data_IF_513107328380
#
_entry.id   IF_513107328380
#
_cell.length_a   1.000
_cell.length_b   1.000
_cell.length_c   1.000
_cell.angle_alpha   90.00
_cell.angle_beta   90.00
_cell.angle_gamma   90.00
#
_symmetry.space_group_name_H-M   'P 1'
#
loop_
_entity.id
_entity.type
_entity.pdbx_description
1 polymer ?
#
# COMPACT_ATOMS: atom_id res chain seq x y z
N UNK A 1 -31.11 47.35 -55.67
CA UNK A 1 -30.86 47.90 -54.25
C UNK A 1 -31.28 46.46 -53.49
N UNK A 2 -30.71 46.02 -52.85
CA UNK A 2 -31.31 44.86 -51.83
C UNK A 2 -31.35 45.79 -50.72
N UNK A 3 -32.60 45.24 -50.00
CA UNK A 3 -32.85 45.55 -48.94
C UNK A 3 -32.87 44.25 -47.92
N UNK A 4 -31.85 43.91 -46.97
CA UNK A 4 -31.77 42.82 -46.34
C UNK A 4 -32.72 43.27 -44.77
N UNK A 5 -33.61 42.34 -44.42
CA UNK A 5 -34.41 42.76 -43.12
C UNK A 5 -33.66 41.68 -41.94
N UNK A 6 -33.28 42.46 -40.91
CA UNK A 6 -33.03 42.04 -40.08
C UNK A 6 -33.83 40.82 -39.21
N UNK A 7 -33.98 39.52 -39.20
CA UNK A 7 -34.79 39.05 -38.40
C UNK A 7 -33.83 38.52 -36.96
N UNK A 8 -33.82 38.73 -36.30
CA UNK A 8 -33.33 38.60 -34.86
C UNK A 8 -34.15 37.77 -33.57
N UNK A 9 -33.99 36.51 -34.16
CA UNK A 9 -34.80 35.20 -33.42
C UNK A 9 -34.46 35.40 -31.95
N UNK A 10 -34.96 35.99 -30.92
CA UNK A 10 -34.56 35.78 -29.22
C UNK A 10 -35.00 34.13 -29.36
N UNK A 11 -33.85 33.57 -28.84
CA UNK A 11 -33.50 32.23 -27.92
C UNK A 11 -33.41 32.36 -26.69
N UNK A 12 -34.41 32.67 -26.14
CA UNK A 12 -34.34 33.05 -24.57
C UNK A 12 -35.52 31.77 -23.79
N UNK A 13 -35.32 30.98 -22.88
CA UNK A 13 -36.25 29.93 -22.44
C UNK A 13 -36.23 28.66 -22.52
N UNK A 14 -34.49 28.10 -21.63
CA UNK A 14 -34.52 26.64 -21.58
C UNK A 14 -33.42 26.50 -20.74
N UNK A 15 -33.65 27.13 -19.79
CA UNK A 15 -32.78 27.27 -18.52
C UNK A 15 -33.26 26.64 -17.32
N UNK A 16 -34.18 25.66 -17.17
CA UNK A 16 -34.15 25.41 -16.05
C UNK A 16 -33.15 24.96 -14.95
N UNK A 17 -32.67 25.82 -14.62
CA UNK A 17 -31.71 25.84 -13.50
C UNK A 17 -32.52 24.82 -12.14
N UNK A 18 -32.33 23.77 -12.16
CA UNK A 18 -32.21 23.01 -10.52
C UNK A 18 -31.35 22.91 -9.97
N UNK A 19 -31.16 24.32 -9.74
CA UNK A 19 -30.27 24.87 -8.43
C UNK A 19 -30.67 24.19 -6.86
N UNK A 20 -31.07 22.91 -6.63
CA UNK A 20 -31.11 22.17 -5.58
C UNK A 20 -29.86 22.12 -4.93
N UNK A 21 -30.00 23.17 -3.94
CA UNK A 21 -28.77 23.70 -2.94
C UNK A 21 -28.26 22.00 -2.22
N UNK A 22 -27.19 21.72 -2.69
CA UNK A 22 -26.98 20.12 -2.27
C UNK A 22 -26.81 20.64 -0.71
N UNK A 23 -27.19 19.91 0.31
CA UNK A 23 -26.48 20.19 1.72
C UNK A 23 -25.50 19.30 1.86
N UNK A 24 -24.96 18.41 1.12
CA UNK A 24 -23.79 17.23 1.56
C UNK A 24 -23.07 17.48 0.34
N UNK A 25 -23.36 18.21 -0.67
CA UNK A 25 -22.35 18.31 -2.02
C UNK A 25 -22.63 16.81 -2.80
N UNK A 26 -23.63 15.98 -2.32
CA UNK A 26 -23.95 14.53 -3.20
C UNK A 26 -24.91 14.89 -4.39
N UNK A 27 -25.02 14.43 -5.59
CA UNK A 27 -26.31 14.40 -6.35
C UNK A 27 -27.52 14.24 -5.78
N UNK A 28 -28.52 14.69 -6.16
CA UNK A 28 -29.81 14.24 -5.89
C UNK A 28 -30.35 13.28 -6.86
N UNK A 29 -30.98 11.91 -6.47
CA UNK A 29 -31.78 11.04 -7.36
C UNK A 29 -33.01 10.75 -6.94
N UNK A 30 -33.71 10.64 -7.92
CA UNK A 30 -35.35 10.04 -8.11
C UNK A 30 -34.83 9.24 -7.32
N UNK A 31 -36.34 9.08 -6.33
CA UNK A 31 -36.65 7.50 -5.36
C UNK A 31 -36.52 6.59 -5.87
N UNK A 32 -36.41 5.13 -5.81
CA UNK A 32 -36.34 4.22 -6.58
C UNK A 32 -36.56 3.13 -5.65
N UNK A 33 -37.31 2.15 -5.97
CA UNK A 33 -37.91 0.96 -5.30
C UNK A 33 -37.06 -0.10 -5.52
N UNK A 34 -36.28 -0.36 -6.30
CA UNK A 34 -35.30 -1.00 -6.85
C UNK A 34 -34.56 -1.52 -5.65
N UNK A 35 -33.98 -3.09 -5.30
CA UNK A 35 -33.09 -3.12 -4.34
C UNK A 35 -32.07 -3.60 -4.80
N UNK A 36 -30.60 -2.84 -4.26
CA UNK A 36 -29.43 -2.59 -4.37
C UNK A 36 -28.93 -4.05 -3.90
N UNK A 37 -27.65 -5.16 -4.31
CA UNK A 37 -26.71 -5.72 -3.74
C UNK A 37 -25.22 -5.09 -3.96
N UNK A 38 -24.41 -5.73 -3.22
CA UNK A 38 -22.89 -5.19 -3.16
C UNK A 38 -22.12 -6.06 -3.30
N UNK A 39 -21.09 -5.99 -4.69
CA UNK A 39 -20.01 -6.50 -4.74
C UNK A 39 -18.41 -5.97 -4.33
N UNK A 40 -18.17 -7.25 -3.27
CA UNK A 40 -16.40 -6.32 -2.95
C UNK A 40 -15.90 -6.27 -3.76
N UNK A 41 -15.69 -4.82 -4.48
CA UNK A 41 -14.12 -5.42 -5.32
C UNK A 41 -12.78 -5.06 -5.52
N UNK A 42 -12.50 -4.44 -4.21
CA UNK A 42 -11.38 -4.00 -3.50
C UNK A 42 -11.59 -3.87 -1.99
N UNK A 43 -10.73 -4.52 -1.17
CA UNK A 43 -10.83 -4.31 0.33
C UNK A 43 -9.41 -4.56 0.65
N UNK A 44 -9.10 -3.67 1.23
CA UNK A 44 -7.77 -3.25 2.16
C UNK A 44 -7.90 -2.61 3.69
N UNK A 45 -7.22 -3.09 4.24
CA UNK A 45 -7.33 -2.76 5.92
C UNK A 45 -5.17 -2.59 5.97
N UNK A 46 -5.10 -1.22 6.55
CA UNK A 46 -4.11 -0.65 6.60
C UNK A 46 -3.63 -0.85 8.61
N UNK A 47 -3.19 -1.77 8.81
CA UNK A 47 -2.81 -2.04 10.27
C UNK A 47 -1.08 -1.37 10.73
N UNK A 48 -1.29 -0.08 10.56
CA UNK A 48 0.22 0.67 11.11
C UNK A 48 -0.11 0.34 13.12
N UNK A 49 1.30 0.74 12.91
CA UNK A 49 1.64 0.59 14.80
C UNK A 49 2.44 2.04 15.07
N UNK A 50 2.54 2.67 16.40
CA UNK A 50 3.80 3.32 16.93
C UNK A 50 4.93 3.04 17.02
N UNK A 51 5.15 1.68 17.01
CA UNK A 51 6.54 0.79 17.74
C UNK A 51 6.68 0.17 16.90
N UNK A 52 7.37 -0.02 15.97
CA UNK A 52 8.03 -1.80 15.57
C UNK A 52 7.99 -2.84 16.18
N UNK A 53 9.12 -2.61 17.57
CA UNK A 53 9.36 -3.39 18.13
C UNK A 53 8.18 -3.98 18.98
N UNK A 54 7.19 -3.95 19.22
CA UNK A 54 5.79 -3.88 19.92
C UNK A 54 4.63 -4.83 18.83
N UNK A 55 3.77 -5.28 19.45
CA UNK A 55 2.66 -5.80 18.65
C UNK A 55 2.86 -7.41 18.31
N UNK A 56 3.55 -7.60 19.51
CA UNK A 56 4.17 -9.12 19.48
C UNK A 56 3.04 -10.42 20.30
N UNK A 57 1.98 -9.24 21.14
CA UNK A 57 1.63 -10.00 21.10
C UNK A 57 -0.24 -10.38 20.36
N UNK A 58 -0.22 -9.42 19.49
CA UNK A 58 -1.55 -8.70 18.63
C UNK A 58 -1.28 -10.20 17.50
N UNK A 59 -2.52 -9.73 16.49
CA UNK A 59 -2.57 -10.63 15.62
C UNK A 59 -1.24 -10.27 14.14
N UNK A 60 -0.66 -11.52 14.00
CA UNK A 60 0.21 -10.96 12.29
C UNK A 60 -0.63 -9.86 11.31
N UNK A 61 -0.32 -9.04 10.88
CA UNK A 61 -1.04 -8.11 10.24
C UNK A 61 -2.19 -9.17 8.90
N UNK A 62 -1.22 -9.80 8.35
CA UNK A 62 -1.94 -10.65 7.09
C UNK A 62 -3.27 -11.91 7.40
N UNK A 63 -2.89 -11.55 9.08
CA UNK A 63 -4.10 -12.65 9.48
C UNK A 63 -5.11 -12.18 9.84
N UNK A 64 -4.92 -10.60 10.76
CA UNK A 64 -5.66 -9.23 10.43
C UNK A 64 -6.49 -8.98 9.33
N UNK A 65 -5.47 -8.99 8.42
CA UNK A 65 -6.41 -8.63 7.05
C UNK A 65 -7.26 -9.50 7.03
N UNK A 66 -7.05 -11.06 6.89
CA UNK A 66 -8.18 -11.99 6.35
C UNK A 66 -8.75 -12.19 7.30
N UNK A 67 -8.89 -11.71 8.64
CA UNK A 67 -10.14 -12.12 8.95
C UNK A 67 -11.23 -10.97 9.07
N UNK A 68 -10.66 -9.69 9.08
CA UNK A 68 -10.93 -8.48 8.88
C UNK A 68 -12.35 -9.00 7.54
N UNK A 69 -11.10 -9.50 6.50
CA UNK A 69 -12.57 -9.73 4.94
C UNK A 69 -13.45 -10.55 5.43
N UNK A 70 -12.97 -11.71 6.08
CA UNK A 70 -13.55 -13.05 6.04
C UNK A 70 -15.21 -12.23 6.97
N UNK A 71 -14.75 -11.71 7.75
CA UNK A 71 -16.31 -11.34 8.80
C UNK A 71 -16.89 -10.28 7.81
N UNK A 72 -16.60 -8.87 7.28
CA UNK A 72 -17.03 -8.15 6.32
C UNK A 72 -18.17 -9.37 4.83
N UNK A 73 -17.64 -10.67 4.28
CA UNK A 73 -17.85 -10.93 3.17
C UNK A 73 -19.20 -11.59 4.15
N UNK A 74 -18.84 -12.65 5.50
CA UNK A 74 -19.67 -13.09 6.42
C UNK A 74 -21.14 -11.85 6.61
N UNK A 75 -20.83 -11.04 6.94
CA UNK A 75 -21.90 -10.04 7.44
C UNK A 75 -22.41 -9.08 6.41
N UNK A 76 -21.86 -8.87 5.49
CA UNK A 76 -22.78 -8.29 3.80
C UNK A 76 -23.90 -9.78 3.53
N UNK A 77 -23.25 -11.32 3.93
CA UNK A 77 -24.32 -11.93 3.50
C UNK A 77 -25.57 -12.48 4.18
N UNK A 78 -25.73 -12.33 5.18
CA UNK A 78 -25.93 -12.53 6.46
C UNK A 78 -27.33 -11.20 6.60
N UNK A 79 -26.55 -9.96 5.87
CA UNK A 79 -27.94 -8.88 5.86
C UNK A 79 -28.63 -8.93 4.77
N UNK A 80 -28.49 -9.66 4.16
CA UNK A 80 -28.62 -10.30 2.41
C UNK A 80 -28.24 -9.42 1.65
N UNK A 81 -26.74 -8.44 2.13
CA UNK A 81 -26.54 -7.23 0.97
C UNK A 81 -25.71 -8.06 -0.01
N UNK A 82 -24.62 -9.24 0.41
CA UNK A 82 -23.77 -9.70 -0.84
C UNK A 82 -24.43 -10.02 -2.20
N UNK A 83 -23.89 -9.76 -2.89
CA UNK A 83 -24.26 -9.67 -4.62
C UNK A 83 -23.96 -11.41 -4.90
N UNK A 84 -24.47 -12.36 -5.71
CA UNK A 84 -24.38 -13.47 -6.89
C UNK A 84 -23.79 -12.66 -8.02
N UNK A 85 -23.31 -13.64 -8.66
CA UNK A 85 -23.41 -13.45 -10.06
C UNK A 85 -24.02 -12.91 -10.82
N UNK A 86 -25.55 -13.74 -10.65
CA UNK A 86 -26.55 -13.09 -11.21
C UNK A 86 -27.58 -12.05 -11.36
N UNK A 87 -27.51 -11.64 -10.01
CA UNK A 87 -27.92 -10.43 -9.41
C UNK A 87 -27.59 -9.22 -10.28
N UNK A 88 -28.69 -8.43 -10.77
CA UNK A 88 -28.65 -7.63 -12.68
C UNK A 88 -28.28 -6.35 -11.33
N UNK A 89 -28.83 -5.64 -9.61
CA UNK A 89 -29.15 -4.40 -9.32
C UNK A 89 -27.60 -4.51 -8.69
N UNK A 90 -26.71 -4.39 -9.01
CA UNK A 90 -25.55 -4.52 -8.27
C UNK A 90 -24.74 -3.20 -8.46
N UNK A 91 -24.16 -2.88 -6.75
CA UNK A 91 -23.25 -1.99 -6.67
C UNK A 91 -21.47 -2.47 -6.17
N UNK A 92 -20.82 -2.25 -6.95
CA UNK A 92 -19.34 -2.26 -6.64
C UNK A 92 -19.12 -1.63 -5.41
N UNK A 93 -18.67 -2.42 -4.18
CA UNK A 93 -17.51 -1.35 -3.41
C UNK A 93 -16.18 -1.48 -3.59
N UNK A 94 -15.21 -0.70 -3.43
CA UNK A 94 -13.77 -0.75 -2.61
C UNK A 94 -14.13 -0.08 -0.80
N UNK A 95 -13.33 -0.99 -0.16
CA UNK A 95 -13.59 -0.50 0.93
C UNK A 95 -11.98 -0.67 1.34
N UNK A 96 -11.51 0.63 2.31
CA UNK A 96 -10.17 0.37 2.55
C UNK A 96 -10.88 0.71 4.12
N UNK A 97 -9.80 -0.15 5.02
CA UNK A 97 -9.61 0.51 6.50
C UNK A 97 -8.36 0.83 7.12
N UNK A 98 -8.33 2.35 7.71
CA UNK A 98 -7.14 2.51 8.57
C UNK A 98 -7.30 2.26 9.88
N UNK A 99 -6.12 1.18 10.70
CA UNK A 99 -6.53 0.84 11.56
C UNK A 99 -5.14 0.62 12.23
N UNK A 100 -4.73 1.73 13.27
CA UNK A 100 -3.74 2.17 13.97
C UNK A 100 -3.46 1.78 15.35
N UNK A 101 -2.56 0.68 15.73
CA UNK A 101 -2.20 0.13 16.67
C UNK A 101 -2.14 1.01 17.59
N UNK A 102 -2.36 1.06 19.22
CA UNK A 102 -1.69 1.71 19.98
C UNK A 102 -1.71 0.93 21.06
N UNK A 103 -0.66 1.76 21.84
CA UNK A 103 0.30 0.61 22.91
C UNK A 103 0.29 1.59 24.73
N UNK A 104 -0.46 1.12 25.48
CA UNK A 104 0.14 1.22 27.03
C UNK A 104 1.17 1.83 26.66
N UNK A 105 1.59 3.57 27.13
CA UNK A 105 2.35 4.25 26.91
C UNK A 105 3.09 4.54 25.61
N UNK A 106 2.20 5.15 24.93
CA UNK A 106 2.80 4.86 23.34
C UNK A 106 3.12 6.97 23.19
N UNK A 107 2.29 7.50 23.85
CA UNK A 107 2.67 8.92 24.49
C UNK A 107 3.83 9.08 25.08
N UNK A 108 4.60 8.38 25.27
CA UNK A 108 5.69 8.27 26.40
C UNK A 108 7.15 7.61 25.97
N UNK A 109 7.97 8.18 26.35
CA UNK A 109 9.63 7.08 25.97
C UNK A 109 9.49 5.71 26.11
N UNK A 110 8.46 5.11 26.99
CA UNK A 110 8.26 3.97 27.49
C UNK A 110 6.97 3.21 27.43
N UNK A 111 6.97 2.97 25.92
CA UNK A 111 5.60 1.82 25.87
C UNK A 111 5.95 0.76 26.25
N UNK A 112 5.12 -0.01 26.26
CA UNK A 112 5.04 -1.60 26.63
C UNK A 112 4.25 -2.23 26.05
N UNK A 113 4.38 -3.47 25.48
CA UNK A 113 3.64 -4.54 24.56
C UNK A 113 2.49 -4.87 25.40
N UNK A 114 1.48 -3.99 25.28
CA UNK A 114 0.00 -3.95 25.77
C UNK A 114 -0.82 -3.22 24.85
N UNK A 115 -1.87 -3.73 24.13
CA UNK A 115 -2.72 -3.17 23.62
C UNK A 115 -4.19 -1.97 24.10
N UNK A 116 -3.74 -0.67 23.80
CA UNK A 116 -5.10 0.00 24.01
C UNK A 116 -5.74 0.09 22.79
N UNK A 117 -6.86 1.14 23.24
CA UNK A 117 -7.97 1.02 21.90
C UNK A 117 -7.50 1.53 20.88
N UNK A 118 -7.23 0.83 19.76
CA UNK A 118 -6.73 1.33 18.39
C UNK A 118 -7.41 2.83 17.88
N UNK A 119 -6.98 3.41 16.70
CA UNK A 119 -7.19 4.39 16.29
C UNK A 119 -7.75 3.94 14.77
N UNK A 120 -8.80 4.53 14.69
CA UNK A 120 -9.60 3.91 13.34
C UNK A 120 -10.30 4.77 12.43
N UNK A 121 -10.27 4.34 11.17
CA UNK A 121 -11.02 5.87 9.89
C UNK A 121 -11.15 4.61 9.16
N UNK A 122 -12.35 4.60 8.13
CA UNK A 122 -12.75 3.63 7.08
C UNK A 122 -13.19 4.49 5.78
N UNK A 123 -12.95 4.07 4.30
CA UNK A 123 -13.73 5.01 3.33
C UNK A 123 -14.22 3.53 2.33
N UNK A 124 -15.34 4.73 2.35
CA UNK A 124 -16.38 3.12 0.95
C UNK A 124 -16.43 4.37 0.03
N UNK A 125 -16.06 3.47 -1.42
CA UNK A 125 -16.74 3.90 -2.84
C UNK A 125 -17.34 2.82 -3.47
N UNK A 126 -18.58 3.60 -4.35
CA UNK A 126 -19.31 2.48 -4.24
C UNK A 126 -19.75 3.03 -6.26
N UNK A 127 -19.34 1.88 -6.63
CA UNK A 127 -19.68 2.35 -8.13
C UNK A 127 -20.83 1.27 -9.20
N UNK A 128 -20.93 2.07 -10.28
CA UNK A 128 -21.77 1.23 -11.29
C UNK A 128 -20.51 0.99 -12.76
N UNK A 129 -20.05 -0.28 -12.64
CA UNK A 129 -18.81 -0.34 -13.42
C UNK A 129 -18.03 0.74 -12.95
N UNK A 130 -17.24 1.41 -14.18
CA UNK A 130 -16.21 2.62 -13.78
C UNK A 130 -16.63 4.31 -13.58
N UNK A 131 -18.36 3.89 -13.48
CA UNK A 131 -18.92 5.55 -12.82
C UNK A 131 -18.84 5.44 -10.94
N UNK A 132 -18.17 6.14 -10.47
CA UNK A 132 -18.44 6.40 -9.00
C UNK A 132 -20.00 6.99 -8.60
N UNK A 133 -20.64 6.51 -7.99
CA UNK A 133 -22.06 6.53 -7.30
C UNK A 133 -21.72 7.37 -6.72
N UNK A 134 -20.58 7.31 -5.53
CA UNK A 134 -20.45 8.12 -4.31
C UNK A 134 -18.99 7.81 -3.70
N UNK A 135 -18.56 8.53 -2.67
CA UNK A 135 -17.53 8.58 -2.00
C UNK A 135 -17.59 8.89 -0.58
N UNK A 136 -17.73 8.02 0.75
CA UNK A 136 -17.92 8.20 2.09
C UNK A 136 -16.30 7.60 2.97
N UNK A 137 -16.35 8.80 4.04
CA UNK A 137 -15.17 9.01 4.73
C UNK A 137 -15.72 8.96 5.90
N UNK A 138 -15.27 7.96 6.42
CA UNK A 138 -16.04 7.60 8.41
C UNK A 138 -14.88 8.96 8.91
N UNK A 139 -15.66 9.30 10.50
CA UNK A 139 -15.60 9.84 11.33
C UNK A 139 -13.62 9.34 11.79
N UNK A 140 -12.33 9.76 12.16
CA UNK A 140 -11.80 9.07 13.07
C UNK A 140 -12.36 8.79 14.19
N UNK A 141 -12.39 7.44 14.66
CA UNK A 141 -12.28 6.55 15.82
C UNK A 141 -11.15 6.68 16.73
N UNK A 142 -11.10 8.12 17.58
CA UNK A 142 -9.96 7.79 18.49
C UNK A 142 -10.69 7.71 19.69
N UNK A 143 -10.38 7.10 20.63
CA UNK A 143 -10.81 6.79 22.31
C UNK A 143 -10.65 7.83 23.03
N UNK A 144 -9.69 8.67 22.41
CA UNK A 144 -9.49 10.20 23.28
C UNK A 144 -10.67 10.77 22.79
N UNK A 145 -11.53 10.62 21.67
CA UNK A 145 -13.20 11.38 21.78
C UNK A 145 -14.21 10.35 21.87
N UNK A 146 -14.88 10.62 23.27
CA UNK A 146 -15.33 9.66 23.84
C UNK A 146 -17.18 9.59 23.12
N UNK A 147 -17.01 10.56 22.03
CA UNK A 147 -18.33 11.08 21.55
C UNK A 147 -18.31 9.85 20.24
N UNK A 148 -17.26 9.64 19.53
CA UNK A 148 -16.76 8.67 18.58
C UNK A 148 -16.78 6.92 19.08
N UNK A 149 -17.14 6.44 20.32
CA UNK A 149 -16.83 5.14 20.63
C UNK A 149 -17.73 4.10 19.93
N UNK A 150 -17.17 3.13 19.65
CA UNK A 150 -17.66 1.91 19.35
C UNK A 150 -18.21 1.48 20.46
N UNK A 151 -19.75 1.64 20.39
CA UNK A 151 -20.27 1.27 21.84
C UNK A 151 -20.50 -0.05 22.10
N UNK A 152 -19.32 -1.23 21.33
CA UNK A 152 -19.87 -2.39 21.97
C UNK A 152 -18.90 -3.15 22.10
N UNK A 153 -17.58 -2.66 22.16
CA UNK A 153 -16.39 -3.12 22.41
C UNK A 153 -15.81 -2.82 23.78
N UNK A 154 -16.12 -3.72 24.92
CA UNK A 154 -15.44 -3.25 26.27
C UNK A 154 -14.23 -2.42 26.64
N UNK A 155 -14.09 -1.76 27.14
CA UNK A 155 -12.97 -0.96 28.01
C UNK A 155 -11.67 -1.43 28.32
N UNK A 156 -10.44 -1.76 28.32
CA UNK A 156 -9.45 -2.20 28.46
C UNK A 156 -9.51 -2.84 29.66
N UNK A 157 -9.16 -3.96 30.32
CA UNK A 157 -9.80 -4.32 31.98
C UNK A 157 -10.54 -5.92 31.64
N UNK A 158 -10.49 -6.59 30.27
CA UNK A 158 -11.62 -7.89 31.16
C UNK A 158 -10.67 -8.96 29.89
N UNK A 159 -9.79 -8.08 29.18
CA UNK A 159 -9.27 -9.51 28.09
C UNK A 159 -7.63 -9.36 28.87
N UNK A 160 -7.15 -10.55 28.77
CA UNK A 160 -6.09 -10.95 29.17
C UNK A 160 -4.98 -11.23 27.72
N UNK A 161 -5.84 -11.63 26.86
CA UNK A 161 -5.18 -11.18 25.36
C UNK A 161 -5.57 -10.61 24.21
N UNK A 162 -4.52 -10.16 24.18
CA UNK A 162 -4.21 -8.69 23.10
C UNK A 162 -4.52 -9.18 21.93
N UNK A 163 -4.53 -10.87 21.07
CA UNK A 163 -4.90 -10.37 19.88
C UNK A 163 -6.58 -10.87 19.70
N UNK A 164 -7.18 -11.36 20.87
CA UNK A 164 -8.42 -12.12 20.97
C UNK A 164 -8.87 -10.13 21.06
N UNK A 165 -8.47 -9.18 21.90
CA UNK A 165 -8.92 -7.88 21.85
C UNK A 165 -8.89 -7.32 20.20
N UNK A 166 -7.36 -7.53 20.17
CA UNK A 166 -7.78 -7.08 18.52
C UNK A 166 -8.85 -7.53 17.12
N UNK A 167 -9.21 -8.77 17.17
CA UNK A 167 -9.97 -9.30 16.69
C UNK A 167 -11.53 -8.84 16.59
N UNK A 168 -11.56 -8.58 17.85
CA UNK A 168 -12.75 -7.76 18.59
C UNK A 168 -13.12 -6.34 17.74
N UNK A 169 -11.77 -5.31 18.14
CA UNK A 169 -11.70 -4.28 17.48
C UNK A 169 -11.56 -4.13 15.77
N UNK A 170 -11.48 -4.96 15.10
CA UNK A 170 -11.00 -5.46 13.67
C UNK A 170 -13.00 -5.56 13.43
N UNK A 171 -13.62 -6.51 13.90
CA UNK A 171 -14.72 -6.98 13.96
C UNK A 171 -15.92 -5.94 14.04
N UNK A 172 -16.01 -4.94 15.22
CA UNK A 172 -16.16 -4.00 15.38
C UNK A 172 -16.34 -2.83 14.51
N UNK A 173 -14.94 -2.43 13.54
CA UNK A 173 -14.74 -1.88 12.36
C UNK A 173 -15.64 -2.22 11.30
N UNK A 174 -15.56 -3.24 11.27
CA UNK A 174 -16.31 -4.05 9.78
C UNK A 174 -17.74 -4.28 10.09
N UNK A 175 -18.47 -4.24 11.48
CA UNK A 175 -19.67 -4.07 11.83
C UNK A 175 -20.02 -2.20 11.27
N UNK A 176 -19.02 -1.57 11.55
CA UNK A 176 -19.48 0.25 11.75
C UNK A 176 -19.48 0.60 9.72
N UNK A 177 -18.57 -0.18 9.51
CA UNK A 177 -18.72 -0.24 7.55
C UNK A 177 -20.06 -0.52 7.34
N UNK A 178 -20.62 -1.90 7.73
CA UNK A 178 -21.85 -2.97 6.95
C UNK A 178 -22.98 -1.61 7.28
N UNK A 179 -22.88 -0.48 8.61
CA UNK A 179 -23.98 -0.01 9.05
C UNK A 179 -24.10 1.45 8.30
N UNK A 180 -22.79 1.55 7.88
CA UNK A 180 -22.74 2.72 6.74
C UNK A 180 -23.30 2.44 5.41
N UNK A 181 -23.19 1.23 4.83
CA UNK A 181 -23.48 0.88 3.65
C UNK A 181 -24.72 0.78 3.78
N UNK A 182 -25.35 0.23 4.82
CA UNK A 182 -26.77 -0.17 5.12
C UNK A 182 -27.47 1.15 5.05
N UNK A 183 -26.87 2.23 5.64
CA UNK A 183 -27.82 3.53 5.17
C UNK A 183 -27.57 4.72 3.98
N UNK A 184 -26.63 4.06 3.30
CA UNK A 184 -26.50 4.77 1.55
C UNK A 184 -27.40 3.88 0.76
N UNK A 185 -27.70 2.76 1.36
CA UNK A 185 -28.26 1.86 0.23
C UNK A 185 -29.31 1.97 -0.39
N UNK A 186 -30.42 3.67 0.05
CA UNK A 186 -31.48 3.95 -0.60
C UNK A 186 -30.78 4.67 -1.60
N UNK A 187 -30.09 5.62 -1.39
CA UNK A 187 -28.96 6.70 -2.30
C UNK A 187 -28.82 5.68 -3.49
N UNK A 188 -27.84 4.63 -2.94
CA UNK A 188 -27.30 3.30 -4.63
C UNK A 188 -28.33 3.23 -4.83
N UNK A 189 -29.72 2.55 -4.70
CA UNK A 189 -30.49 2.48 -5.41
C UNK A 189 -31.12 3.34 -6.31
N UNK A 190 -31.25 4.72 -5.73
CA UNK A 190 -31.22 5.90 -6.78
C UNK A 190 -30.62 6.23 -7.20
N UNK A 191 -29.07 6.23 -7.77
CA UNK A 191 -28.21 6.30 -8.34
C UNK A 191 -27.95 5.16 -9.42
N UNK A 192 -28.03 4.05 -9.21
CA UNK A 192 -28.34 2.69 -10.06
C UNK A 192 -29.46 2.95 -10.68
N UNK A 193 -30.56 2.65 -10.42
CA UNK A 193 -31.38 3.31 -11.06
C UNK A 193 -31.72 4.16 -12.22
N UNK A 194 -31.52 5.64 -12.08
CA UNK A 194 -30.92 6.51 -12.13
C UNK A 194 -30.67 6.52 -13.34
N UNK A 195 -28.90 5.96 -13.30
CA UNK A 195 -27.89 5.27 -14.12
C UNK A 195 -28.54 4.45 -15.01
N UNK A 196 -29.07 3.66 -14.96
CA UNK A 196 -29.26 2.42 -16.08
C UNK A 196 -30.71 2.67 -16.46
N UNK A 197 -30.90 3.48 -16.71
CA UNK A 197 -32.69 4.17 -16.71
C UNK A 197 -32.41 4.10 -18.12
N UNK A 198 -33.13 2.91 -18.82
CA UNK A 198 -33.38 2.86 -20.50
C UNK A 198 -32.08 1.83 -20.94
N UNK A 199 -30.85 1.28 -20.26
CA UNK A 199 -30.72 0.13 -20.58
C UNK A 199 -31.30 -1.36 -19.99
N UNK A 200 -30.98 -1.99 -21.24
CA UNK A 200 -31.47 -3.49 -21.06
C UNK A 200 -30.79 -4.49 -20.00
N UNK A 201 -31.00 -5.70 -19.85
CA UNK A 201 -29.85 -5.92 -19.23
C UNK A 201 -28.60 -6.51 -19.54
N UNK A 202 -28.56 -7.05 -20.68
CA UNK A 202 -27.42 -7.44 -21.35
C UNK A 202 -26.34 -6.33 -21.19
N UNK A 203 -26.57 -4.80 -21.47
CA UNK A 203 -26.15 -3.55 -21.41
C UNK A 203 -25.66 -3.05 -19.80
N UNK A 204 -26.38 -3.49 -18.83
CA UNK A 204 -26.37 -3.22 -17.10
C UNK A 204 -25.04 -4.80 -17.19
N UNK A 205 -25.19 -5.56 -17.40
CA UNK A 205 -23.88 -6.50 -16.98
C UNK A 205 -22.80 -6.29 -18.08
N UNK A 206 -22.99 -5.96 -18.88
CA UNK A 206 -21.50 -5.35 -19.78
C UNK A 206 -21.22 -4.16 -19.08
N UNK A 207 -21.95 -3.08 -19.23
CA UNK A 207 -21.28 -1.75 -18.02
C UNK A 207 -20.67 -2.54 -16.70
N UNK A 208 -20.95 -3.41 -16.07
CA UNK A 208 -20.26 -3.85 -14.49
C UNK A 208 -18.84 -4.56 -15.20
N UNK A 209 -18.96 -5.34 -16.47
CA UNK A 209 -17.75 -6.72 -16.45
C UNK A 209 -16.63 -5.07 -16.91
N UNK A 210 -16.87 -4.33 -17.88
CA UNK A 210 -15.97 -3.20 -18.33
C UNK A 210 -14.83 -2.67 -17.46
N UNK A 211 -15.08 -2.72 -16.15
CA UNK A 211 -14.70 -2.38 -15.39
C UNK A 211 -13.76 -3.79 -14.70
N UNK A 212 -14.37 -4.72 -14.21
CA UNK A 212 -13.51 -5.84 -14.01
C UNK A 212 -12.32 -5.72 -14.77
N UNK A 213 -12.46 -6.17 -16.11
CA UNK A 213 -11.50 -6.22 -17.09
C UNK A 213 -10.27 -5.25 -17.42
N UNK A 214 -10.65 -3.62 -17.22
CA UNK A 214 -9.80 -2.75 -17.31
C UNK A 214 -8.68 -2.88 -15.50
N UNK A 215 -9.76 -2.93 -14.45
CA UNK A 215 -8.63 -3.11 -13.10
C UNK A 215 -8.67 -4.63 -13.18
N UNK A 216 -8.93 -5.60 -13.72
CA UNK A 216 -7.97 -6.76 -13.52
C UNK A 216 -7.00 -6.88 -14.39
N UNK A 217 -7.02 -5.59 -15.88
CA UNK A 217 -5.70 -5.68 -16.79
C UNK A 217 -4.70 -4.74 -15.68
N UNK A 218 -5.42 -4.32 -14.92
CA UNK A 218 -4.38 -3.05 -14.33
C UNK A 218 -4.00 -3.63 -12.80
N UNK A 219 -4.67 -5.15 -12.57
CA UNK A 219 -4.09 -5.74 -11.56
C UNK A 219 -2.80 -6.86 -12.07
N UNK A 220 -1.76 -6.52 -12.25
CA UNK A 220 -0.21 -6.97 -12.71
C UNK A 220 -0.42 -8.14 -11.74
N UNK A 221 -0.74 -9.04 -12.23
CA UNK A 221 -0.34 -10.65 -11.47
C UNK A 221 0.53 -11.00 -11.85
N UNK A 222 1.80 -10.98 -11.06
CA UNK A 222 3.21 -11.44 -11.80
C UNK A 222 2.60 -12.91 -11.53
N UNK A 223 3.54 -13.58 -12.67
CA UNK A 223 3.29 -15.16 -12.92
C UNK A 223 4.30 -15.68 -12.23
N UNK A 224 5.33 -15.16 -11.62
CA UNK A 224 6.29 -15.38 -10.31
C UNK A 224 7.28 -16.31 -11.38
N UNK A 225 8.72 -16.17 -10.59
CA UNK A 225 9.64 -16.85 -11.71
C UNK A 225 9.69 -18.01 -11.00
N UNK A 226 10.53 -19.25 -11.60
CA UNK A 226 10.38 -20.30 -11.17
C UNK A 226 11.71 -20.83 -10.57
N UNK A 227 12.38 -19.69 -10.28
CA UNK A 227 14.00 -20.29 -9.54
C UNK A 227 14.11 -19.05 -8.46
N UNK A 228 14.30 -19.25 -7.28
CA UNK A 228 14.71 -18.32 -6.37
C UNK A 228 16.46 -17.54 -6.70
N UNK A 229 17.15 -18.16 -7.53
CA UNK A 229 18.04 -17.91 -7.77
C UNK A 229 17.88 -16.74 -9.98
N UNK A 230 17.21 -15.70 -9.39
CA UNK A 230 16.90 -14.87 -10.40
C UNK A 230 18.08 -13.89 -10.28
N UNK A 231 18.87 -13.34 -9.63
CA UNK A 231 19.99 -12.33 -9.48
C UNK A 231 20.98 -12.97 -9.82
N UNK A 232 21.58 -12.68 -11.32
CA UNK A 232 22.41 -12.99 -12.37
C UNK A 232 23.83 -12.49 -11.71
N UNK A 233 24.93 -14.11 -11.78
CA UNK A 233 26.20 -14.69 -11.01
C UNK A 233 27.20 -12.71 -11.20
N UNK A 234 26.79 -12.48 -12.50
CA UNK A 234 27.90 -11.19 -12.67
C UNK A 234 27.36 -10.08 -12.03
N UNK A 235 26.44 -9.79 -11.49
CA UNK A 235 25.80 -9.16 -10.18
C UNK A 235 26.41 -9.07 -9.06
N UNK A 236 26.63 -10.12 -8.75
CA UNK A 236 27.30 -10.85 -7.22
C UNK A 236 28.63 -10.56 -7.22
N UNK A 237 29.61 -11.10 -8.83
CA UNK A 237 30.62 -10.92 -9.02
C UNK A 237 31.95 -10.04 -8.62
N UNK A 238 31.45 -8.45 -8.50
CA UNK A 238 32.17 -7.79 -8.25
C UNK A 238 32.59 -7.72 -6.58
N UNK A 239 31.45 -7.99 -5.50
CA UNK A 239 31.13 -7.55 -4.65
C UNK A 239 31.80 -9.08 -3.72
N UNK A 240 32.08 -10.26 -4.49
CA UNK A 240 32.89 -11.44 -4.15
C UNK A 240 34.17 -10.98 -4.09
N UNK A 241 35.06 -10.43 -5.37
CA UNK A 241 36.10 -9.90 -5.97
C UNK A 241 36.46 -8.71 -4.99
N UNK A 242 35.13 -7.83 -4.33
CA UNK A 242 35.97 -6.78 -3.34
C UNK A 242 36.08 -7.86 -1.93
N UNK A 243 35.08 -8.94 -1.49
CA UNK A 243 35.19 -9.63 0.00
C UNK A 243 36.74 -9.71 -0.25
N UNK A 244 37.13 -10.29 -1.25
CA UNK A 244 38.24 -11.17 -1.50
C UNK A 244 39.17 -10.72 -1.74
N UNK A 245 39.57 -9.23 -1.39
CA UNK A 245 40.74 -8.57 -1.91
C UNK A 245 41.86 -9.12 -1.07
N UNK A 246 42.81 -8.69 -0.92
CA UNK A 246 43.98 -8.59 0.02
C UNK A 246 43.93 -7.44 0.91
N UNK A 247 43.42 -6.06 -0.06
CA UNK A 247 43.30 -4.70 0.80
C UNK A 247 42.06 -4.93 1.32
N UNK A 248 42.42 -4.70 2.91
CA UNK A 248 41.30 -4.40 3.89
C UNK A 248 40.60 -3.28 3.77
N UNK A 249 40.60 -2.40 3.22
CA UNK A 249 39.69 -1.25 3.16
C UNK A 249 38.91 -1.40 2.05
N UNK A 250 39.53 -2.22 0.96
CA UNK A 250 38.54 -3.13 0.07
C UNK A 250 37.30 -3.57 0.18
N UNK A 251 37.49 -4.54 1.15
CA UNK A 251 36.53 -5.40 2.05
C UNK A 251 35.67 -4.47 2.84
N UNK A 252 36.17 -3.63 3.90
CA UNK A 252 34.97 -2.80 4.63
C UNK A 252 34.66 -2.35 3.37
N UNK A 253 35.07 -1.71 2.84
CA UNK A 253 34.06 -0.30 1.46
C UNK A 253 33.02 -1.31 0.86
N UNK A 254 32.99 -2.60 0.27
CA UNK A 254 32.52 -3.87 -0.25
C UNK A 254 31.34 -3.83 1.15
N UNK A 255 31.51 -4.40 2.33
CA UNK A 255 31.01 -4.47 3.26
C UNK A 255 29.77 -3.31 3.44
N UNK A 256 30.33 -2.11 3.11
CA UNK A 256 29.44 -0.87 3.57
C UNK A 256 28.66 -0.38 2.28
N UNK A 257 29.04 -1.09 0.91
CA UNK A 257 28.23 -1.04 -0.03
C UNK A 257 27.08 -2.12 -0.07
N UNK A 258 27.39 -3.47 0.70
CA UNK A 258 26.08 -4.51 0.36
C UNK A 258 25.08 -3.61 1.50
N UNK A 259 25.26 -2.95 2.20
CA UNK A 259 24.38 -2.33 3.17
C UNK A 259 23.21 -1.59 2.08
N UNK A 260 23.59 -0.97 0.60
CA UNK A 260 22.74 -0.61 -0.06
C UNK A 260 21.65 -0.84 -0.88
N UNK A 261 22.01 -2.31 -1.37
CA UNK A 261 21.60 -3.33 -2.10
C UNK A 261 20.91 -4.84 -1.57
N UNK A 262 19.61 -5.13 -2.24
CA UNK A 262 19.08 -6.23 -1.58
C UNK A 262 20.15 -7.43 -2.30
N UNK A 263 20.68 -7.88 -2.24
CA UNK A 263 21.41 -9.10 -2.93
C UNK A 263 20.97 -10.62 -1.87
N UNK A 264 20.90 -11.71 -2.53
CA UNK A 264 20.17 -12.85 -2.52
C UNK A 264 21.50 -13.93 -3.02
N UNK A 265 22.32 -14.02 -2.18
CA UNK A 265 23.78 -15.12 -2.53
C UNK A 265 24.42 -15.98 -1.53
N UNK A 266 23.92 -16.82 -1.79
CA UNK A 266 24.59 -17.50 -0.21
C UNK A 266 26.46 -17.92 -0.89
N UNK A 267 26.80 -17.52 -1.71
CA UNK A 267 27.86 -17.71 -2.09
C UNK A 267 29.14 -16.45 -1.85
N UNK A 268 28.21 -15.29 -2.21
CA UNK A 268 28.81 -13.57 -1.31
C UNK A 268 28.39 -13.58 0.37
N UNK A 269 27.46 -13.95 0.75
CA UNK A 269 27.15 -13.89 2.40
C UNK A 269 27.74 -14.84 3.21
N UNK A 270 28.31 -16.03 2.68
CA UNK A 270 29.14 -17.18 2.92
C UNK A 270 30.41 -16.86 2.78
N UNK A 271 31.02 -15.95 2.13
CA UNK A 271 32.73 -14.91 2.39
C UNK A 271 32.19 -13.81 3.60
N UNK A 272 31.20 -13.29 3.57
CA UNK A 272 31.18 -12.42 4.81
C UNK A 272 30.75 -12.83 6.07
N UNK A 273 29.88 -14.45 5.74
CA UNK A 273 30.32 -14.87 6.80
C UNK A 273 31.47 -15.46 7.41
N UNK A 274 32.28 -15.43 6.78
CA UNK A 274 33.34 -16.06 7.03
C UNK A 274 34.58 -15.30 7.73
N UNK A 275 34.77 -13.58 7.27
CA UNK A 275 35.05 -13.02 7.39
C UNK A 275 34.82 -12.05 8.70
N UNK A 276 33.22 -12.89 9.25
CA UNK A 276 32.59 -11.92 10.75
C UNK A 276 33.65 -13.49 11.26
N UNK A 277 33.69 -14.70 11.32
CA UNK A 277 33.50 -15.86 11.78
C UNK A 277 35.38 -15.34 12.13
N UNK A 278 36.52 -15.19 10.87
CA UNK A 278 37.62 -15.12 11.44
C UNK A 278 37.96 -14.35 12.05
N UNK A 279 37.25 -12.92 12.47
CA UNK A 279 37.88 -11.62 13.04
C UNK A 279 37.10 -11.35 14.05
N UNK A 280 35.84 -11.99 14.73
CA UNK A 280 34.86 -11.78 15.94
C UNK A 280 35.72 -11.91 17.27
N UNK A 281 36.77 -12.59 17.76
CA UNK A 281 37.21 -12.28 18.18
C UNK A 281 38.94 -12.11 18.69
N UNK A 282 39.32 -11.37 17.56
CA UNK A 282 40.39 -10.71 17.56
C UNK A 282 40.59 -9.76 18.48
N UNK A 283 41.95 -10.14 18.90
CA UNK A 283 42.37 -8.45 19.40
C UNK A 283 43.48 -7.66 18.83
N UNK A 284 43.14 -7.76 17.01
CA UNK A 284 43.72 -6.49 16.30
C UNK A 284 42.99 -5.38 16.60
N UNK A 285 42.54 -4.65 16.37
CA UNK A 285 41.10 -3.47 16.40
C UNK A 285 41.05 -3.63 15.14
N UNK A 286 42.31 -3.97 13.78
CA UNK A 286 41.63 -3.53 12.20
C UNK A 286 40.20 -4.90 12.05
N UNK A 287 41.07 -5.89 12.67
CA UNK A 287 40.24 -7.03 12.33
C UNK A 287 38.67 -6.82 13.24
N UNK A 288 38.99 -6.66 14.59
CA UNK A 288 37.56 -6.32 14.96
C UNK A 288 36.52 -5.12 14.03
N UNK A 289 37.38 -4.40 13.40
CA UNK A 289 36.59 -2.98 12.50
C UNK A 289 36.23 -4.08 11.28
N UNK A 290 36.34 -5.07 10.70
CA UNK A 290 36.35 -5.63 10.11
C UNK A 290 34.87 -6.43 10.07
N UNK A 291 35.46 -7.33 11.24
CA UNK A 291 34.10 -7.68 12.08
C UNK A 291 32.55 -7.34 12.15
N UNK A 292 33.03 -5.49 12.52
CA UNK A 292 31.85 -5.27 12.79
C UNK A 292 31.43 -4.82 11.39
N UNK A 293 31.82 -4.34 10.86
CA UNK A 293 31.23 -4.40 9.55
C UNK A 293 30.46 -5.41 8.34
N UNK A 294 31.20 -6.31 8.79
CA UNK A 294 30.66 -7.56 7.75
C UNK A 294 29.80 -8.31 8.68
N UNK A 295 29.77 -8.61 10.47
CA UNK A 295 28.42 -8.33 10.92
C UNK A 295 27.30 -7.93 10.63
N UNK A 296 27.08 -5.84 10.35
CA UNK A 296 26.29 -5.43 10.02
C UNK A 296 26.07 -5.77 8.49
N UNK A 297 26.73 -6.20 7.41
CA UNK A 297 26.24 -6.51 6.49
C UNK A 297 25.00 -7.90 6.41
N UNK A 298 25.88 -8.68 7.19
CA UNK A 298 25.00 -9.71 7.57
C UNK A 298 23.05 -9.43 7.61
N UNK A 299 23.48 -8.46 9.01
CA UNK A 299 21.91 -8.47 9.79
C UNK A 299 21.14 -7.66 8.77
N UNK A 300 21.78 -6.81 8.18
CA UNK A 300 21.48 -5.48 7.64
C UNK A 300 20.63 -6.67 5.84
N UNK A 301 21.27 -7.66 5.54
CA UNK A 301 20.52 -8.40 4.22
C UNK A 301 19.74 -8.73 4.63
N UNK A 302 18.72 -9.01 5.85
CA UNK A 302 17.80 -9.91 6.15
C UNK A 302 18.09 -11.39 5.78
N UNK A 303 18.81 -11.47 5.56
CA UNK A 303 18.87 -13.35 5.17
C UNK A 303 19.06 -13.87 6.93
N UNK A 304 18.07 -14.60 7.03
CA UNK A 304 17.78 -15.06 8.32
C UNK A 304 18.74 -15.96 8.50
N UNK A 305 19.39 -17.07 7.98
CA UNK A 305 20.19 -17.98 8.16
C UNK A 305 21.58 -17.37 8.66
N UNK A 306 21.49 -16.16 8.43
CA UNK A 306 23.17 -15.63 9.11
C UNK A 306 22.98 -14.89 10.64
N UNK A 307 21.62 -14.98 11.30
CA UNK A 307 21.15 -14.88 12.43
C UNK A 307 22.10 -15.83 13.38
N UNK A 308 22.18 -16.43 13.53
CA UNK A 308 23.16 -17.41 14.64
C UNK A 308 24.64 -17.08 14.55
N UNK A 309 25.49 -16.17 13.54
CA UNK A 309 26.64 -15.27 13.70
C UNK A 309 26.22 -14.46 14.01
N UNK A 310 25.62 -13.76 14.01
CA UNK A 310 25.10 -12.58 13.91
C UNK A 310 25.09 -12.19 16.25
N UNK A 311 24.14 -13.40 16.17
CA UNK A 311 24.10 -13.93 17.76
C UNK A 311 25.29 -14.16 18.27
N UNK A 312 25.95 -15.24 17.64
CA UNK A 312 27.50 -15.04 17.74
C UNK A 312 28.54 -14.45 18.61
N UNK A 313 28.51 -13.17 17.79
CA UNK A 313 29.17 -12.06 17.85
C UNK A 313 28.67 -10.95 18.78
N UNK A 314 27.21 -11.22 18.90
CA UNK A 314 26.57 -10.28 20.19
C UNK A 314 27.19 -11.41 21.74
N UNK A 315 27.21 -12.18 21.61
CA UNK A 315 26.91 -12.94 22.62
C UNK A 315 28.85 -13.34 23.10
N UNK A 316 29.69 -13.59 22.12
CA UNK A 316 30.94 -13.93 22.22
C UNK A 316 31.96 -12.98 21.49
N UNK A 317 31.99 -12.01 21.24
CA UNK A 317 32.38 -10.91 20.62
C UNK A 317 33.69 -10.12 21.29
N UNK A 318 34.60 -9.97 21.08
CA UNK A 318 35.83 -10.00 21.63
C UNK A 318 35.96 -8.79 22.64
N UNK A 319 35.38 -7.49 21.88
CA UNK A 319 35.17 -6.47 22.87
C UNK A 319 32.89 -6.11 23.24
N UNK A 320 33.58 -5.44 24.17
CA UNK A 320 32.08 -5.21 24.48
C UNK A 320 31.41 -3.91 23.98
N UNK A 321 32.22 -3.20 23.29
CA UNK A 321 31.70 -2.56 21.97
C UNK A 321 31.03 -3.64 20.61
N UNK A 322 31.98 -4.32 20.36
CA UNK A 322 31.24 -5.65 19.21
C UNK A 322 30.50 -5.98 19.70
N UNK A 323 29.90 -6.50 20.74
CA UNK A 323 28.85 -7.32 21.20
C UNK A 323 27.80 -6.08 21.31
N UNK A 324 27.80 -5.06 21.62
CA UNK A 324 26.50 -4.28 21.98
C UNK A 324 26.63 -4.08 20.59
N UNK A 325 27.10 -3.56 19.36
CA UNK A 325 27.00 -3.40 18.14
C UNK A 325 25.92 -4.52 17.51
N UNK A 326 26.60 -5.63 17.50
CA UNK A 326 25.69 -6.65 16.71
C UNK A 326 24.41 -6.89 17.72
N UNK A 327 24.41 -7.05 18.91
CA UNK A 327 23.23 -6.71 19.62
C UNK A 327 21.97 -5.43 18.84
N UNK A 328 22.76 -4.40 18.64
CA UNK A 328 21.50 -3.61 17.99
C UNK A 328 21.28 -3.93 16.63
N UNK A 329 22.10 -4.64 16.00
CA UNK A 329 22.32 -5.37 14.68
C UNK A 329 21.12 -5.94 14.61
N UNK A 330 20.77 -7.36 15.41
CA UNK A 330 20.00 -8.13 15.88
C UNK A 330 18.41 -7.68 15.73
N UNK A 331 18.29 -6.54 16.28
CA UNK A 331 17.10 -5.53 16.32
C UNK A 331 16.89 -5.29 14.63
N UNK A 332 17.95 -4.58 14.07
CA UNK A 332 17.52 -4.23 12.82
C UNK A 332 17.15 -5.64 11.75
N UNK A 333 17.84 -6.45 11.96
CA UNK A 333 17.59 -7.95 11.44
C UNK A 333 16.37 -8.04 11.48
N UNK A 334 15.80 -8.37 12.47
CA UNK A 334 13.83 -8.60 12.62
C UNK A 334 13.23 -7.42 11.41
N UNK A 335 13.51 -6.18 11.29
CA UNK A 335 13.05 -5.13 10.37
C UNK A 335 13.54 -6.05 9.14
N UNK A 336 14.81 -6.14 8.56
CA UNK A 336 15.23 -6.07 7.46
C UNK A 336 14.95 -7.44 7.10
N UNK A 337 14.70 -9.12 7.65
CA UNK A 337 14.37 -9.82 7.17
C UNK A 337 12.60 -9.89 6.57
N UNK A 338 12.04 -9.12 7.31
CA UNK A 338 10.46 -8.74 6.78
C UNK A 338 10.72 -8.39 5.37
N UNK A 339 11.41 -7.41 5.12
CA UNK A 339 11.65 -6.50 4.00
C UNK A 339 12.46 -7.36 3.11
N UNK A 340 13.27 -8.66 2.82
CA UNK A 340 13.59 -9.09 2.75
C UNK A 340 12.89 -10.63 1.71
N UNK A 341 11.98 -10.36 2.50
CA UNK A 341 11.32 -11.62 2.36
C UNK A 341 10.09 -11.45 1.22
N UNK A 342 9.76 -10.27 1.14
CA UNK A 342 8.70 -9.37 0.54
C UNK A 342 9.75 -8.63 -1.10
N UNK A 343 10.79 -8.47 -0.53
CA UNK A 343 11.39 -7.97 -1.90
C UNK A 343 12.36 -9.13 -2.61
N UNK A 344 12.28 -10.42 -2.07
CA UNK A 344 12.38 -11.66 -3.18
C UNK A 344 12.14 -12.65 -3.20
N UNK A 345 10.48 -12.41 -2.84
CA UNK A 345 9.73 -13.10 -2.90
C UNK A 345 8.88 -13.17 -4.77
N UNK A 346 9.71 -14.14 -5.33
CA UNK A 346 9.99 -14.85 -6.33
C UNK A 346 8.72 -15.17 -7.06
N UNK A 347 7.33 -15.44 -6.39
CA UNK A 347 6.06 -15.68 -6.76
C UNK A 347 5.24 -14.90 -7.03
N UNK A 348 5.55 -13.24 -6.55
CA UNK A 348 5.75 -11.66 -7.01
C UNK A 348 5.91 -11.19 -8.04
N UNK A 349 6.94 -12.25 -9.22
CA UNK A 349 8.24 -11.12 -9.84
C UNK A 349 7.43 -12.03 -11.09
N UNK A 350 7.61 -10.98 -12.22
CA UNK A 350 7.30 -11.00 -13.81
C UNK A 350 9.06 -11.13 -14.65
N UNK A 351 8.84 -12.61 -15.35
CA UNK A 351 9.60 -12.52 -16.74
C UNK A 351 10.33 -11.62 -17.30
N UNK A 352 8.86 -10.32 -17.47
CA UNK A 352 9.17 -9.28 -18.63
C UNK A 352 10.60 -8.49 -17.76
N UNK A 353 10.61 -8.65 -16.38
CA UNK A 353 11.24 -7.40 -15.77
C UNK A 353 13.01 -8.12 -15.78
N UNK A 354 13.98 -7.16 -15.81
CA UNK A 354 15.27 -7.96 -14.95
C UNK A 354 15.35 -8.02 -13.89
N UNK A 355 16.25 -8.79 -12.61
CA UNK A 355 15.98 -8.88 -11.62
C UNK A 355 15.98 -7.72 -11.03
N UNK A 356 16.81 -6.69 -11.21
CA UNK A 356 16.35 -5.20 -10.56
C UNK A 356 15.09 -5.04 -10.49
N UNK A 357 14.38 -4.71 -11.84
CA UNK A 357 12.95 -4.16 -11.77
C UNK A 357 12.04 -4.85 -10.74
N UNK A 358 12.21 -6.11 -11.11
CA UNK A 358 11.28 -7.13 -9.74
C UNK A 358 11.51 -6.94 -8.85
N UNK A 359 13.17 -6.35 -7.90
CA UNK A 359 12.88 -6.25 -7.06
C UNK A 359 12.06 -4.87 -7.08
N UNK A 360 12.22 -4.02 -7.80
CA UNK A 360 11.75 -2.51 -7.49
C UNK A 360 10.06 -2.47 -7.37
N UNK A 361 9.49 -3.98 -8.03
CA UNK A 361 7.98 -3.99 -8.29
C UNK A 361 7.96 -4.53 -7.00
N UNK A 362 8.43 -5.41 -6.62
CA UNK A 362 8.37 -6.01 -4.99
C UNK A 362 8.18 -4.62 -3.74
N UNK A 363 9.44 -3.92 -3.71
CA UNK A 363 9.46 -2.70 -3.28
C UNK A 363 8.21 -1.89 -3.11
N UNK A 364 7.70 -1.65 -4.24
CA UNK A 364 6.31 -0.81 -4.43
C UNK A 364 5.25 -1.14 -3.63
N UNK A 365 5.32 -2.18 -3.61
CA UNK A 365 4.12 -3.30 -2.82
C UNK A 365 4.85 -3.84 -1.20
N UNK A 366 5.74 -3.71 -0.56
CA UNK A 366 6.24 -4.01 0.55
C UNK A 366 5.18 -2.94 1.88
N UNK A 367 4.32 -1.86 1.37
CA UNK A 367 4.31 -0.80 2.28
C UNK A 367 5.14 0.07 3.08
N UNK A 368 6.74 -0.29 3.07
CA UNK A 368 7.23 0.65 3.41
C UNK A 368 7.88 1.66 2.99
N UNK A 369 7.16 2.40 3.52
CA UNK A 369 8.06 3.97 2.95
C UNK A 369 9.53 4.35 2.23
N UNK A 370 10.48 3.81 3.05
CA UNK A 370 11.54 4.24 2.61
C UNK A 370 12.03 3.46 1.62
N UNK A 371 11.48 1.68 1.43
CA UNK A 371 11.44 1.26 -0.11
C UNK A 371 10.60 1.66 -1.16
N UNK A 372 9.31 1.75 -0.87
CA UNK A 372 8.90 2.66 -2.31
C UNK A 372 9.37 3.90 -2.52
N UNK A 373 9.85 4.53 -1.67
CA UNK A 373 10.35 6.11 -2.23
C UNK A 373 11.85 5.43 -2.70
N UNK A 374 12.59 4.59 -2.10
CA UNK A 374 13.76 4.11 -3.03
C UNK A 374 13.69 3.64 -4.30
N UNK A 375 12.35 2.71 -4.46
CA UNK A 375 11.69 2.56 -5.92
C UNK A 375 11.65 3.30 -6.37
N UNK A 376 10.71 4.17 -6.61
CA UNK A 376 10.56 5.08 -6.88
C UNK A 376 11.50 6.36 -7.75
N UNK A 377 12.55 6.21 -7.25
CA UNK A 377 13.75 7.24 -7.60
C UNK A 377 14.97 6.59 -8.47
N UNK A 378 14.77 5.46 -8.31
CA UNK A 378 15.59 4.24 -9.33
C UNK A 378 14.47 3.84 -10.28
N UNK A 379 13.28 4.06 -10.31
CA UNK A 379 12.71 3.23 -11.56
C UNK A 379 12.92 4.94 -12.03
N UNK A 380 12.70 6.59 -11.93
CA UNK A 380 12.56 7.44 -12.55
C UNK A 380 14.05 7.62 -13.11
N UNK A 381 15.03 7.21 -12.79
CA UNK A 381 15.81 7.26 -13.59
C UNK A 381 16.83 6.20 -14.41
N UNK A 382 16.43 4.97 -14.18
CA UNK A 382 16.52 3.49 -14.57
C UNK A 382 15.50 2.89 -15.73
N UNK A 383 14.25 3.19 -15.33
CA UNK A 383 13.17 2.65 -15.95
C UNK A 383 11.96 3.50 -15.90
N UNK A 384 12.01 4.63 -16.22
CA UNK A 384 10.80 5.71 -16.29
C UNK A 384 9.98 5.27 -17.65
N UNK A 385 10.33 4.04 -18.40
CA UNK A 385 9.90 3.91 -19.75
C UNK A 385 9.41 2.26 -20.03
N UNK A 386 9.87 1.87 -18.55
CA UNK A 386 9.32 0.15 -18.53
C UNK A 386 7.80 0.11 -18.24
N UNK A 387 7.23 -0.41 -19.65
CA UNK A 387 5.56 -0.61 -19.23
C UNK A 387 4.96 -1.06 -18.45
N UNK A 388 5.33 -2.18 -18.06
CA UNK A 388 5.27 -3.00 -16.52
C UNK A 388 4.97 -1.91 -15.10
N UNK A 389 6.34 -1.45 -14.85
CA UNK A 389 6.56 -0.61 -13.89
C UNK A 389 5.51 0.92 -13.93
N UNK A 390 5.31 1.01 -15.14
CA UNK A 390 4.22 2.37 -15.47
C UNK A 390 3.33 1.82 -15.14
N UNK A 391 2.79 1.01 -15.42
CA UNK A 391 1.22 0.37 -15.25
C UNK A 391 0.85 0.28 -13.70
N UNK A 392 2.26 -0.68 -12.84
CA UNK A 392 2.14 -0.63 -11.83
C UNK A 392 1.73 0.80 -11.27
N UNK A 393 3.12 2.00 -11.53
CA UNK A 393 2.85 3.24 -10.45
C UNK A 393 1.55 3.81 -11.33
N UNK A 394 1.04 3.67 -11.86
CA UNK A 394 -0.73 4.33 -12.73
C UNK A 394 -1.56 3.26 -11.61
N UNK A 395 -1.76 2.22 -11.50
CA UNK A 395 -2.66 1.68 -10.41
C UNK A 395 -2.49 2.14 -8.89
N UNK A 396 -1.20 2.29 -8.75
CA UNK A 396 -0.70 2.65 -7.53
C UNK A 396 -1.82 4.39 -7.16
N UNK A 397 -0.87 4.52 -7.96
CA UNK A 397 -1.62 6.40 -8.24
C UNK A 397 -3.32 6.65 -8.01
N UNK A 398 -3.99 5.51 -8.81
CA UNK A 398 -5.27 5.81 -9.36
C UNK A 398 -6.10 4.97 -7.95
N UNK A 399 -5.42 4.26 -7.14
CA UNK A 399 -6.09 3.54 -5.51
C UNK A 399 -5.85 4.46 -4.15
N UNK A 400 -4.58 4.85 -4.42
CA UNK A 400 -4.15 5.65 -3.57
C UNK A 400 -3.85 7.31 -3.25
N UNK A 401 -3.59 7.86 -4.42
CA UNK A 401 -3.56 9.31 -4.16
C UNK A 401 -4.67 10.15 -3.59
N UNK A 402 -6.18 9.15 -4.31
CA UNK A 402 -6.98 9.80 -4.23
C UNK A 402 -8.32 9.61 -2.62
N UNK A 403 -7.23 8.84 -1.49
CA UNK A 403 -7.52 8.38 -0.45
C UNK A 403 -6.90 8.89 0.68
N UNK A 404 -7.12 9.98 1.62
CA UNK A 404 -6.39 10.50 2.72
C UNK A 404 -6.07 8.99 3.76
N UNK A 405 -5.47 8.32 3.78
CA UNK A 405 -4.96 6.70 4.99
C UNK A 405 -3.85 6.93 5.31
N UNK A 406 -4.12 6.69 6.85
CA UNK A 406 -3.13 6.76 7.91
C UNK A 406 -1.45 6.43 7.64
N UNK A 407 -1.31 5.77 6.73
CA UNK A 407 -0.09 5.33 6.07
C UNK A 407 0.37 5.79 4.97
N UNK A 408 -0.32 7.38 4.54
CA UNK A 408 -0.25 7.69 3.21
C UNK A 408 -0.38 9.06 3.90
N UNK A 409 -0.16 9.30 5.15
CA UNK A 409 -0.01 10.69 5.78
C UNK A 409 1.08 11.66 5.39
N UNK A 410 2.01 10.94 5.06
CA UNK A 410 2.85 11.70 4.46
C UNK A 410 3.60 11.20 3.01
N UNK A 411 3.12 10.45 2.02
CA UNK A 411 3.42 10.52 0.84
C UNK A 411 3.00 11.35 -0.23
N UNK A 412 2.77 12.35 -0.37
CA UNK A 412 2.41 13.69 -1.16
C UNK A 412 3.90 13.23 -1.80
N UNK A 413 5.08 13.40 -1.64
CA UNK A 413 6.15 13.06 -2.90
C UNK A 413 6.22 12.18 -3.10
N UNK A 414 5.78 11.00 -2.92
CA UNK A 414 5.73 9.89 -3.61
C UNK A 414 4.96 9.61 -4.93
N UNK A 415 3.66 10.02 -4.33
CA UNK A 415 2.43 10.15 -5.82
C UNK A 415 3.16 11.34 -6.76
N UNK A 416 3.51 12.13 -6.11
CA UNK A 416 4.02 13.14 -7.28
C UNK A 416 5.37 12.90 -8.17
N UNK A 417 6.41 12.24 -7.46
CA UNK A 417 7.27 11.24 -8.27
C UNK A 417 6.51 10.44 -9.49
N UNK A 418 5.15 9.61 -9.29
CA UNK A 418 4.67 9.02 -9.97
C UNK A 418 4.64 9.44 -11.49
N UNK A 419 3.56 10.90 -10.63
CA UNK A 419 2.81 11.72 -11.83
C UNK A 419 4.21 12.44 -12.17
N UNK A 420 5.33 12.14 -12.06
CA UNK A 420 6.38 12.90 -12.43
C UNK A 420 6.60 11.85 -13.87
N UNK A 421 6.81 10.28 -13.30
CA UNK A 421 7.45 9.03 -14.23
C UNK A 421 6.59 9.40 -15.23
N UNK A 422 4.73 8.86 -14.94
CA UNK A 422 4.36 8.44 -15.87
C UNK A 422 4.15 9.63 -17.04
N UNK A 423 3.60 11.12 -17.05
CA UNK A 423 3.99 12.49 -18.14
C UNK A 423 5.16 12.42 -18.37
N UNK A 424 6.54 12.08 -17.58
CA UNK A 424 7.92 11.73 -18.48
C UNK A 424 7.77 10.82 -19.45
N UNK A 425 7.03 9.84 -19.45
CA UNK A 425 7.17 8.17 -20.06
C UNK A 425 6.63 8.61 -21.66
N UNK A 426 5.84 9.98 -22.00
CA UNK A 426 5.49 9.67 -23.35
C UNK A 426 4.32 9.39 -23.84
N UNK A 427 3.77 8.34 -22.88
CA UNK A 427 2.40 7.58 -23.13
C UNK A 427 1.26 8.08 -22.90
N UNK A 428 0.60 9.08 -23.78
CA UNK A 428 -0.65 9.21 -23.69
C UNK A 428 -1.58 8.72 -23.03
N UNK A 429 -1.71 7.15 -23.33
CA UNK A 429 -2.86 6.70 -22.33
C UNK A 429 -2.83 6.86 -20.94
N UNK A 430 -1.84 8.03 -19.86
CA UNK A 430 -1.86 7.88 -18.76
C UNK A 430 -2.58 9.44 -18.21
N UNK A 431 -3.30 10.16 -19.96
CA UNK A 431 -3.12 11.34 -19.62
C UNK A 431 -4.82 11.75 -18.67
N UNK A 432 -5.59 10.81 -18.69
CA UNK A 432 -6.83 11.05 -18.22
C UNK A 432 -6.58 10.78 -16.84
N UNK A 433 -6.06 9.50 -16.29
CA UNK A 433 -5.35 9.59 -14.82
C UNK A 433 -4.56 10.89 -14.04
N UNK A 434 -3.93 11.46 -14.73
CA UNK A 434 -3.28 12.40 -14.16
C UNK A 434 -4.08 13.92 -14.34
N UNK A 435 -5.00 14.31 -15.12
CA UNK A 435 -6.48 14.76 -15.02
C UNK A 435 -7.26 14.93 -14.01
N UNK A 436 -7.64 13.45 -14.24
CA UNK A 436 -8.48 13.29 -12.58
C UNK A 436 -7.79 13.21 -11.33
N UNK A 437 -6.62 13.03 -11.48
CA UNK A 437 -5.59 13.72 -9.80
C UNK A 437 -5.71 14.67 -9.72
N UNK A 438 -5.49 15.66 -10.83
CA UNK A 438 -5.34 17.28 -10.88
C UNK A 438 -6.37 17.45 -10.06
N UNK A 439 -7.66 16.85 -10.17
CA UNK A 439 -9.10 17.72 -10.06
C UNK A 439 -9.49 17.22 -8.09
N UNK A 440 -9.07 15.84 -8.52
CA UNK A 440 -9.27 14.98 -7.39
C UNK A 440 -8.63 14.44 -6.12
N UNK A 441 -7.27 14.30 -6.23
CA UNK A 441 -5.95 13.73 -5.72
C UNK A 441 -5.98 14.72 -3.82
N UNK A 442 -5.95 13.60 -3.24
CA UNK A 442 -6.40 14.32 -1.82
C UNK A 442 -4.97 15.44 -1.56
N UNK A 443 -3.71 15.22 -1.88
CA UNK A 443 -2.81 16.36 -1.87
C UNK A 443 -2.30 17.36 -2.30
N UNK A 444 -2.47 18.43 -2.40
CA UNK A 444 -2.07 19.89 -2.96
C UNK A 444 -1.04 19.35 -3.91
N UNK A 445 -0.02 18.96 -3.36
CA UNK A 445 1.24 18.19 -3.73
C UNK A 445 0.70 17.90 -5.22
N UNK A 446 0.46 16.76 -4.91
CA UNK A 446 0.19 15.46 -6.09
C UNK A 446 -0.89 16.54 -6.89
N UNK A 447 -1.63 17.04 -6.58
CA UNK A 447 -2.51 17.77 -8.22
C UNK A 447 -1.73 18.62 -8.56
N UNK A 448 -1.01 19.07 -7.81
CA UNK A 448 0.18 20.55 -9.04
C UNK A 448 0.76 19.76 -9.78
N UNK A 449 1.33 18.32 -9.66
CA UNK A 449 2.36 17.60 -9.81
C UNK A 449 1.47 16.98 -11.23
N UNK A 450 0.15 16.45 -11.16
CA UNK A 450 -0.98 15.56 -11.82
C UNK A 450 -1.33 16.41 -13.17
N UNK A 451 -1.57 17.88 -12.78
CA UNK A 451 -1.88 19.13 -13.70
C UNK A 451 -0.92 19.13 -14.81
N UNK A 452 0.34 19.13 -13.89
CA UNK A 452 1.47 20.04 -14.80
C UNK A 452 2.10 18.79 -15.61
N UNK A 453 2.18 17.45 -15.61
CA UNK A 453 2.61 16.35 -16.30
C UNK A 453 1.45 15.70 -16.96
N UNK A 454 0.33 16.27 -16.95
CA UNK A 454 -1.36 16.24 -17.66
C UNK A 454 -0.47 17.04 -18.97
N UNK A 455 -0.62 18.15 -19.03
CA UNK A 455 -0.34 19.14 -19.97
C UNK A 455 0.92 18.93 -20.54
N UNK A 456 2.15 18.01 -20.43
CA UNK A 456 3.19 18.12 -20.96
C UNK A 456 2.53 16.53 -21.70
N UNK A 457 1.67 15.76 -21.82
CA UNK A 457 1.01 14.72 -22.40
C UNK A 457 0.18 15.02 -23.67
N UNK A 458 -0.35 16.18 -23.88
CA UNK A 458 -1.39 16.81 -24.38
C UNK A 458 -0.21 17.62 -25.49
N UNK A 459 0.98 18.31 -25.28
CA UNK A 459 1.65 18.56 -26.02
C UNK A 459 2.21 17.62 -26.95
#
# INVERSE_FOLDING_TARGET
MLRIFSVSVLAAALLSGCASKAIDGKPHYPKSHITVKYRIRHFDIDISKSFDRLGKRMLPEEQGKALARQYLDTRLQDEGLLASQDDLNVVDLDIFIDYHQRFVGDKTPFPVDKMVNPTMQFFTKHYLGDEMLEQDISPVFDPQNLNNFISGVPLNGMFTDDSKLEYRYLSATVNNVIEYIQADRQYDANAFAFKTKGLDKAAILAKRQARSEQAKAADIKPVGLTSADYIPAEINAPYIAGIKSTDRDQRIDTDKSLLKVWLYSDALYGLVQKQVLDNYQSSDPAAIEEATWAAKALALSGLEKYRPTVQLVADKGATEALQKYAKRYLLQMDYHSRLAKQIHDVSTMDPSLDWRGNQLSNMLRTGDDDQRMYAIKDIARNYGTNPYLLAQLSHILDTEARISRFRFQKQDNFYAWICRILGKSGNKSYQPLLEDIAAHGVYKKTRKYAEAFADKLAG
#
